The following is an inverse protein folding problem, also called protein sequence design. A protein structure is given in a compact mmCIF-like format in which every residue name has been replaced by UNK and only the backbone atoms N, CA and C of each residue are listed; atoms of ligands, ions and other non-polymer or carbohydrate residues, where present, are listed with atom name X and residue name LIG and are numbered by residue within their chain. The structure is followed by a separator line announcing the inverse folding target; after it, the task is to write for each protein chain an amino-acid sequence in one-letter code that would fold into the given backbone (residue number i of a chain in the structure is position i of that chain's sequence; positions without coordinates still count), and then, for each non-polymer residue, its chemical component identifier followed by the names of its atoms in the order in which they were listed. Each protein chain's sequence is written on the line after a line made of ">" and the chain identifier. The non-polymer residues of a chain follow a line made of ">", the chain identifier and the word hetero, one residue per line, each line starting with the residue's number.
data_IF_396130985737
#
_entry.id   IF_396130985737
#
_cell.length_a   1.000
_cell.length_b   1.000
_cell.length_c   1.000
_cell.angle_alpha   90.00
_cell.angle_beta   90.00
_cell.angle_gamma   90.00
#
_symmetry.space_group_name_H-M   'P 1'
#
loop_
_entity.id
_entity.type
_entity.pdbx_description
1 polymer ?
#
# COMPACT_ATOMS: atom_id res chain seq x y z
N UNK A 1 -43.16 14.80 5.31
CA UNK A 1 -42.27 14.50 4.65
C UNK A 1 -41.12 15.15 3.65
N UNK A 2 -39.92 14.14 3.30
CA UNK A 2 -38.87 14.36 2.97
C UNK A 2 -37.25 13.93 3.53
N UNK A 3 -37.46 12.76 4.08
CA UNK A 3 -36.71 11.78 4.53
C UNK A 3 -36.27 11.15 3.27
N UNK A 4 -37.04 10.48 2.40
CA UNK A 4 -37.15 9.43 1.47
C UNK A 4 -35.81 10.61 0.43
N UNK A 5 -36.32 11.16 0.12
CA UNK A 5 -35.78 11.89 -0.97
C UNK A 5 -34.01 12.36 -0.97
N UNK A 6 -34.07 12.66 0.63
CA UNK A 6 -32.87 12.86 1.08
C UNK A 6 -31.72 11.68 1.18
N UNK A 7 -32.88 10.49 2.01
CA UNK A 7 -31.83 9.24 2.11
C UNK A 7 -31.67 8.77 0.36
N UNK A 8 -32.41 8.60 -0.42
CA UNK A 8 -32.14 8.40 -1.56
C UNK A 8 -30.59 9.10 -2.63
N UNK A 9 -30.93 10.32 -1.84
CA UNK A 9 -29.75 11.35 -2.63
C UNK A 9 -28.32 10.63 -1.73
N UNK A 10 -28.43 10.48 -0.42
CA UNK A 10 -27.14 10.29 0.20
C UNK A 10 -26.69 8.67 -0.46
N UNK A 11 -27.70 7.51 -0.18
CA UNK A 11 -27.26 6.65 -1.26
C UNK A 11 -26.80 6.52 -2.36
N UNK A 12 -27.14 7.10 -3.08
CA UNK A 12 -26.82 7.65 -4.70
C UNK A 12 -25.03 7.89 -4.28
N UNK A 13 -25.24 9.25 -3.45
CA UNK A 13 -23.36 9.89 -3.55
C UNK A 13 -22.84 9.07 -2.96
N UNK A 14 -23.34 7.82 -1.88
CA UNK A 14 -22.69 6.97 -1.06
C UNK A 14 -21.97 5.79 -2.18
N UNK A 15 -22.57 5.31 -2.88
CA UNK A 15 -22.10 4.57 -4.23
C UNK A 15 -21.37 4.95 -4.81
N UNK A 16 -21.88 6.53 -5.04
CA UNK A 16 -20.91 7.04 -6.50
C UNK A 16 -19.42 6.79 -5.80
N UNK A 17 -19.18 7.05 -4.46
CA UNK A 17 -18.19 7.72 -4.07
C UNK A 17 -17.33 6.06 -3.50
N UNK A 18 -17.97 5.13 -3.53
CA UNK A 18 -17.48 3.68 -3.34
C UNK A 18 -17.20 3.05 -4.43
N UNK A 19 -17.90 3.36 -5.27
CA UNK A 19 -17.60 2.44 -6.69
C UNK A 19 -17.14 3.42 -7.91
N UNK A 20 -16.78 4.65 -7.78
CA UNK A 20 -15.93 5.63 -8.33
C UNK A 20 -14.53 4.98 -8.67
N UNK A 21 -14.21 4.48 -9.72
CA UNK A 21 -12.77 3.87 -9.90
C UNK A 21 -11.95 5.50 -10.53
N UNK A 22 -11.02 5.68 -9.95
CA UNK A 22 -9.84 6.95 -10.42
C UNK A 22 -9.28 6.48 -11.14
N UNK A 23 -9.01 7.25 -12.85
CA UNK A 23 -7.90 6.59 -13.37
C UNK A 23 -7.11 8.03 -12.97
N UNK A 24 -5.76 7.16 -12.33
CA UNK A 24 -4.64 7.68 -12.06
C UNK A 24 -4.29 7.76 -13.48
N UNK A 25 -3.23 9.04 -13.53
CA UNK A 25 -1.96 9.09 -14.22
C UNK A 25 -1.05 8.49 -14.10
N UNK A 26 -0.57 7.52 -14.61
CA UNK A 26 0.46 6.49 -13.79
C UNK A 26 2.11 7.17 -15.06
N UNK A 27 1.62 7.75 -16.12
CA UNK A 27 2.76 9.05 -16.55
C UNK A 27 3.12 10.27 -15.61
N UNK A 28 2.44 10.82 -15.02
CA UNK A 28 3.11 11.40 -14.32
C UNK A 28 3.51 10.94 -13.02
N UNK A 29 2.85 10.19 -12.33
CA UNK A 29 3.35 9.48 -11.44
C UNK A 29 4.52 8.96 -11.30
N UNK A 30 5.09 8.19 -12.49
CA UNK A 30 6.29 7.89 -12.88
C UNK A 30 7.52 8.94 -13.38
N UNK A 31 7.03 10.36 -13.81
CA UNK A 31 7.65 11.14 -14.23
C UNK A 31 8.15 12.02 -12.49
N UNK A 32 7.05 11.90 -11.26
CA UNK A 32 7.51 12.74 -10.04
C UNK A 32 8.55 11.65 -9.38
N UNK A 33 8.20 10.16 -9.55
CA UNK A 33 9.14 9.24 -9.01
C UNK A 33 10.35 9.72 -9.65
N UNK A 34 10.50 9.80 -10.80
CA UNK A 34 11.82 9.28 -11.71
C UNK A 34 12.29 10.88 -11.09
N UNK A 35 11.72 12.01 -10.79
CA UNK A 35 12.34 13.52 -11.42
C UNK A 35 12.24 14.54 -10.52
N UNK A 36 12.06 14.03 -8.67
CA UNK A 36 12.73 14.10 -7.81
C UNK A 36 13.20 12.94 -7.01
N UNK A 37 14.47 12.89 -7.07
CA UNK A 37 15.14 12.51 -5.77
C UNK A 37 14.94 13.71 -4.79
N UNK A 38 13.75 13.72 -4.21
CA UNK A 38 13.91 14.51 -2.89
C UNK A 38 14.62 13.61 -1.84
N UNK A 39 16.07 13.51 -2.14
CA UNK A 39 16.89 13.27 -0.96
C UNK A 39 16.57 14.52 0.44
N UNK A 40 16.10 13.78 1.53
CA UNK A 40 15.62 14.94 2.50
C UNK A 40 16.52 15.51 3.04
N UNK A 41 17.46 16.72 3.18
CA UNK A 41 18.61 16.82 3.46
C UNK A 41 18.64 16.45 4.73
N UNK A 42 19.55 15.42 4.65
CA UNK A 42 19.51 13.92 5.94
C UNK A 42 19.45 12.70 6.05
N UNK A 43 19.38 12.52 4.85
CA UNK A 43 19.25 11.42 4.10
C UNK A 43 20.51 10.55 3.32
N UNK A 44 21.93 10.58 4.53
CA UNK A 44 23.28 9.42 4.33
C UNK A 44 22.72 7.92 3.80
N UNK A 45 22.41 7.73 2.97
CA UNK A 45 22.56 6.63 2.20
C UNK A 45 23.72 5.84 2.19
N UNK A 46 24.57 5.71 3.28
CA UNK A 46 25.20 4.55 3.41
C UNK A 46 24.83 3.58 4.77
N UNK A 47 24.00 2.65 4.31
CA UNK A 47 24.27 1.32 4.98
C UNK A 47 24.26 0.22 3.71
N UNK A 48 26.06 -0.05 3.83
CA UNK A 48 26.65 -0.85 3.09
C UNK A 48 25.88 -2.38 4.21
N UNK A 49 25.27 -3.50 3.76
CA UNK A 49 24.99 -4.79 4.01
C UNK A 49 25.09 -4.65 5.63
N UNK A 50 24.70 -4.35 6.23
CA UNK A 50 24.63 -5.01 7.37
C UNK A 50 23.34 -6.49 7.44
N UNK A 51 24.39 -7.78 7.87
CA UNK A 51 23.48 -8.65 8.21
C UNK A 51 22.56 -8.70 9.37
N UNK A 52 21.12 -7.65 9.25
CA UNK A 52 19.69 -7.36 10.41
C UNK A 52 20.21 -9.07 10.91
N UNK A 53 20.39 -9.33 12.51
CA UNK A 53 20.25 -10.45 13.03
C UNK A 53 19.02 -10.84 13.45
N UNK A 54 18.74 -12.03 13.42
CA UNK A 54 17.49 -12.73 13.20
C UNK A 54 16.48 -12.41 14.84
N UNK A 55 16.96 -11.33 15.38
CA UNK A 55 15.96 -11.38 16.82
C UNK A 55 15.37 -9.91 16.72
N UNK A 56 15.20 -9.19 15.09
CA UNK A 56 13.61 -8.59 15.46
C UNK A 56 12.54 -9.10 15.73
N UNK A 57 12.10 -8.86 16.87
CA UNK A 57 11.07 -9.52 17.26
C UNK A 57 9.86 -9.08 15.83
N UNK A 58 9.58 -9.66 14.47
CA UNK A 58 8.99 -9.61 13.98
C UNK A 58 7.68 -10.39 13.86
N UNK A 59 6.54 -9.75 14.14
CA UNK A 59 5.45 -10.77 14.42
C UNK A 59 4.98 -11.32 13.34
N UNK A 60 5.18 -10.63 12.35
CA UNK A 60 5.06 -11.51 10.99
C UNK A 60 5.70 -12.47 10.27
N UNK A 61 7.54 -12.60 10.86
CA UNK A 61 8.53 -13.56 10.39
C UNK A 61 8.05 -15.04 9.91
N UNK A 62 7.09 -15.26 11.00
CA UNK A 62 6.57 -16.51 11.24
C UNK A 62 5.32 -17.24 10.16
N UNK A 63 4.71 -16.17 10.02
CA UNK A 63 3.40 -16.60 8.45
C UNK A 63 4.24 -17.05 7.21
N UNK A 64 5.25 -16.41 6.90
CA UNK A 64 5.67 -17.46 5.49
C UNK A 64 6.42 -18.48 5.93
N UNK A 65 6.90 -18.63 6.55
CA UNK A 65 7.52 -20.43 6.87
C UNK A 65 6.66 -21.39 6.88
N UNK A 66 5.17 -21.26 7.47
CA UNK A 66 4.67 -22.41 7.32
C UNK A 66 4.14 -23.12 5.85
N UNK A 67 3.97 -21.90 5.05
CA UNK A 67 3.72 -22.39 3.57
C UNK A 67 4.80 -22.95 2.89
N UNK A 68 6.15 -23.06 2.81
CA UNK A 68 6.98 -23.09 2.48
C UNK A 68 7.04 -24.76 2.31
N UNK A 69 7.07 -25.67 3.14
CA UNK A 69 7.76 -26.96 3.59
C UNK A 69 6.25 -28.07 2.61
N UNK A 70 5.55 -27.35 1.93
CA UNK A 70 4.17 -28.03 1.75
C UNK A 70 4.67 -28.65 0.27
N UNK A 71 6.01 -27.66 -0.66
CA UNK A 71 5.80 -27.64 -1.79
C UNK A 71 6.55 -28.81 -2.11
N UNK A 72 7.39 -29.40 -0.92
CA UNK A 72 9.02 -30.26 -1.75
C UNK A 72 8.31 -32.01 -1.07
N UNK A 73 7.09 -32.40 -0.84
CA UNK A 73 6.93 -33.48 -0.78
C UNK A 73 6.00 -34.15 -1.92
N UNK A 74 6.17 -33.78 -2.83
CA UNK A 74 5.38 -34.74 -4.09
C UNK A 74 6.48 -35.01 -5.02
#
# INVERSE_FOLDING_TARGET
>A
MGRGRAKAKQTKVARELKYRNYDTDFSELQRELQGDGHVPPGGDADTSGEEVAADVDDPYAGVYDDDSEAVNQR
#
